data_IF_155251280191
#
_entry.id   IF_155251280191
#
_cell.length_a   1.000
_cell.length_b   1.000
_cell.length_c   1.000
_cell.angle_alpha   90.00
_cell.angle_beta   90.00
_cell.angle_gamma   90.00
#
_symmetry.space_group_name_H-M   'P 1'
#
loop_
_entity.id
_entity.type
_entity.pdbx_description
1 polymer ?
#
# COMPACT_ATOMS: atom_id res chain seq x y z
N UNK A 1 -4.94 45.78 -22.34
CA UNK A 1 -5.01 44.98 -21.18
C UNK A 1 -5.10 43.62 -21.88
N UNK A 2 -4.20 43.18 -21.69
CA UNK A 2 -4.23 41.24 -22.69
C UNK A 2 -4.60 40.45 -21.52
N UNK A 3 -5.70 39.69 -21.29
CA UNK A 3 -5.24 38.70 -20.37
C UNK A 3 -4.79 37.26 -20.83
N UNK A 4 -3.69 36.96 -20.98
CA UNK A 4 -2.78 36.01 -20.75
C UNK A 4 -3.90 34.86 -20.52
N UNK A 5 -4.43 34.03 -21.55
CA UNK A 5 -4.82 32.64 -21.37
C UNK A 5 -3.69 31.68 -20.97
N UNK A 6 -3.40 31.68 -19.44
CA UNK A 6 -1.93 30.71 -19.56
C UNK A 6 -2.84 29.12 -19.83
N UNK A 7 -2.59 28.41 -20.98
CA UNK A 7 -2.45 27.62 -21.22
C UNK A 7 -1.49 26.08 -20.65
N UNK A 8 -2.40 25.76 -19.54
CA UNK A 8 -1.81 24.60 -19.05
C UNK A 8 -1.75 23.16 -20.00
N UNK A 9 -0.66 23.62 -21.09
CA UNK A 9 -0.55 22.17 -21.85
C UNK A 9 0.44 20.99 -20.84
N UNK A 10 -0.32 20.22 -19.95
CA UNK A 10 0.26 19.13 -19.37
C UNK A 10 0.31 17.68 -20.29
N UNK A 11 1.51 17.76 -20.60
CA UNK A 11 1.92 16.08 -21.84
C UNK A 11 2.27 15.31 -20.49
N UNK A 12 1.58 14.02 -20.77
CA UNK A 12 1.97 13.18 -20.23
C UNK A 12 1.57 12.13 -19.18
N UNK A 13 0.91 11.57 -19.51
CA UNK A 13 0.04 10.60 -18.78
C UNK A 13 -0.82 10.70 -17.81
N UNK A 14 -2.19 11.32 -18.02
CA UNK A 14 -3.55 11.11 -17.80
C UNK A 14 -4.05 9.78 -16.98
N UNK A 15 -3.75 9.39 -16.10
CA UNK A 15 -3.76 8.44 -15.65
C UNK A 15 -4.37 8.34 -14.19
N UNK A 16 -5.32 8.23 -13.80
CA UNK A 16 -6.05 9.07 -12.91
C UNK A 16 -5.97 8.05 -11.56
N UNK A 17 -4.97 7.14 -11.67
CA UNK A 17 -5.18 6.34 -10.72
C UNK A 17 -3.29 6.22 -10.77
N UNK A 18 -2.63 7.10 -9.96
CA UNK A 18 -0.75 7.08 -10.34
C UNK A 18 0.11 6.32 -9.36
N UNK A 19 -0.45 5.67 -8.51
CA UNK A 19 -0.43 4.22 -8.20
C UNK A 19 -1.14 3.06 -8.29
N UNK A 20 -0.72 1.63 -8.91
CA UNK A 20 -1.75 0.97 -8.64
C UNK A 20 -0.91 -0.90 -8.40
N UNK A 21 -1.83 -1.38 -7.81
CA UNK A 21 -0.97 -2.23 -6.95
C UNK A 21 -2.12 -3.44 -8.00
N UNK A 22 -1.43 -4.95 -8.52
CA UNK A 22 -1.66 -6.09 -9.30
C UNK A 22 -2.28 -7.27 -7.65
N UNK A 23 -3.16 -7.19 -7.75
CA UNK A 23 -3.71 -8.06 -6.36
C UNK A 23 -2.86 -9.59 -7.04
N UNK A 24 -2.30 -10.21 -6.09
CA UNK A 24 -1.39 -11.42 -5.99
C UNK A 24 -2.15 -11.94 -4.73
N UNK A 25 -1.60 -13.23 -4.29
CA UNK A 25 -1.16 -13.91 -3.08
C UNK A 25 0.20 -13.50 -2.14
N UNK A 26 0.72 -12.62 -2.64
CA UNK A 26 1.79 -12.32 -2.20
C UNK A 26 1.56 -10.83 -1.77
N UNK A 27 0.49 -9.99 -2.08
CA UNK A 27 0.08 -8.71 -2.19
C UNK A 27 -0.90 -8.68 -1.64
N UNK A 28 -1.90 -9.55 -1.13
CA UNK A 28 -3.26 -9.36 -0.55
C UNK A 28 -3.69 -10.78 0.70
N UNK A 29 -3.39 -10.52 1.25
CA UNK A 29 -3.68 -11.35 2.52
C UNK A 29 -5.07 -10.98 3.29
N UNK A 30 -5.33 -12.13 4.50
CA UNK A 30 -6.91 -11.51 4.57
C UNK A 30 -7.14 -10.53 5.04
N UNK A 31 -6.35 -9.36 6.14
CA UNK A 31 -7.14 -8.23 6.03
C UNK A 31 -6.20 -7.13 5.90
N UNK A 32 -4.75 -7.85 4.98
CA UNK A 32 -4.13 -6.49 4.75
C UNK A 32 -3.69 -6.63 3.23
N UNK A 33 -3.06 -5.21 2.80
CA UNK A 33 -2.34 -4.85 1.32
C UNK A 33 -0.96 -4.67 1.84
N UNK A 34 -0.11 -5.82 1.29
CA UNK A 34 1.29 -5.49 0.67
C UNK A 34 1.73 -4.56 0.07
N UNK A 35 2.69 -3.30 0.11
CA UNK A 35 3.28 -2.52 -0.93
C UNK A 35 4.67 -2.79 -0.97
N UNK A 36 4.86 -2.91 -2.04
CA UNK A 36 6.52 -3.56 -2.04
C UNK A 36 7.26 -1.60 -2.25
N UNK A 37 8.19 -1.33 -1.51
CA UNK A 37 9.03 -0.18 -1.29
C UNK A 37 9.21 0.42 -2.72
N UNK A 38 8.73 1.11 -3.49
CA UNK A 38 9.02 1.51 -4.92
C UNK A 38 9.33 2.94 -4.79
N UNK A 39 10.04 3.55 -5.89
CA UNK A 39 10.29 5.02 -6.38
C UNK A 39 8.93 5.24 -6.42
N UNK A 40 7.96 5.14 -7.25
CA UNK A 40 6.74 5.32 -7.39
C UNK A 40 6.23 5.43 -6.29
N UNK A 41 5.80 4.30 -5.41
CA UNK A 41 4.87 4.79 -4.06
C UNK A 41 5.38 5.61 -3.13
N UNK A 42 6.55 5.77 -3.13
CA UNK A 42 7.48 6.60 -2.20
C UNK A 42 6.91 8.07 -2.99
N UNK A 43 7.15 8.62 -4.43
CA UNK A 43 6.98 10.03 -4.91
C UNK A 43 5.48 10.09 -5.06
N UNK A 44 4.40 9.15 -5.04
CA UNK A 44 3.24 9.87 -5.69
C UNK A 44 1.99 9.53 -4.46
N UNK A 45 2.67 8.60 -3.57
CA UNK A 45 1.93 8.40 -2.35
C UNK A 45 2.36 9.51 -0.95
N UNK A 46 3.64 8.53 -0.48
CA UNK A 46 4.06 9.03 0.37
C UNK A 46 4.91 10.92 0.50
N UNK A 47 5.31 10.69 -0.96
CA UNK A 47 5.55 12.84 -1.39
C UNK A 47 4.31 13.83 -0.78
N UNK A 48 3.00 12.73 -1.40
CA UNK A 48 2.03 14.07 -1.30
C UNK A 48 1.18 13.54 0.15
N UNK A 49 1.57 12.85 1.42
CA UNK A 49 1.23 12.84 2.50
C UNK A 49 1.78 14.44 3.00
N UNK A 50 1.06 14.65 4.31
CA UNK A 50 1.96 15.80 5.05
C UNK A 50 3.14 15.08 6.00
N UNK A 51 4.51 15.65 6.22
CA UNK A 51 5.15 15.77 6.77
C UNK A 51 5.55 14.50 8.32
N UNK A 52 4.34 14.92 8.83
CA UNK A 52 4.29 14.66 10.58
C UNK A 52 3.65 13.11 10.24
N UNK A 53 2.89 12.61 9.03
CA UNK A 53 3.14 11.49 8.73
C UNK A 53 3.77 10.76 8.28
N UNK A 54 4.84 11.70 7.13
CA UNK A 54 5.78 10.73 6.38
C UNK A 54 6.87 9.90 8.37
N UNK A 55 7.06 11.49 8.62
CA UNK A 55 8.30 11.03 10.05
C UNK A 55 8.04 10.33 10.77
N UNK A 56 6.34 9.60 10.95
CA UNK A 56 5.53 8.87 11.54
C UNK A 56 6.26 7.49 11.51
N UNK A 57 6.03 7.03 9.71
CA UNK A 57 6.35 6.25 8.74
C UNK A 57 7.97 5.68 9.16
N UNK A 58 8.74 6.99 8.70
CA UNK A 58 10.34 7.10 8.89
C UNK A 58 10.81 6.42 10.76
N UNK A 59 9.65 6.77 11.56
CA UNK A 59 9.83 6.20 12.51
C UNK A 59 9.51 4.97 13.27
N UNK A 60 8.78 4.17 11.67
CA UNK A 60 7.95 3.14 12.25
C UNK A 60 6.98 3.01 12.61
N UNK A 61 5.98 4.06 12.94
CA UNK A 61 4.82 3.88 13.58
C UNK A 61 3.77 4.26 12.54
N UNK A 62 3.12 3.46 12.94
CA UNK A 62 1.92 3.38 12.37
C UNK A 62 1.02 4.96 11.91
N UNK A 63 0.43 5.32 10.55
CA UNK A 63 0.14 6.45 10.14
C UNK A 63 -1.64 6.01 10.38
N UNK A 64 -2.69 6.73 10.83
CA UNK A 64 -3.99 6.28 10.69
C UNK A 64 -4.57 6.94 9.35
N UNK A 65 -4.59 6.47 8.48
CA UNK A 65 -5.43 7.00 7.27
C UNK A 65 -6.80 6.86 7.09
N UNK A 66 -7.56 7.23 6.10
CA UNK A 66 -8.96 7.02 5.74
C UNK A 66 -8.68 6.38 4.40
N UNK A 67 -9.33 5.25 3.99
CA UNK A 67 -9.66 5.04 2.19
C UNK A 67 -11.28 5.41 2.27
N UNK A 68 -10.97 6.19 0.69
CA UNK A 68 -12.96 6.50 0.10
C UNK A 68 -12.38 5.55 -1.00
N UNK A 69 -13.22 4.80 -0.88
CA UNK A 69 -13.92 4.19 -2.34
C UNK A 69 -14.42 4.54 -3.34
N UNK A 70 -14.04 5.59 -4.28
CA UNK A 70 -14.89 6.30 -5.11
C UNK A 70 -15.81 5.77 -6.42
N UNK A 71 -15.92 4.13 -5.91
CA UNK A 71 -16.64 3.30 -7.36
C UNK A 71 -18.01 3.13 -6.45
N UNK A 72 -18.01 3.12 -4.93
CA UNK A 72 -19.27 3.10 -4.33
C UNK A 72 -19.17 4.35 -3.00
N UNK A 73 -18.23 5.53 -3.35
CA UNK A 73 -18.55 6.26 -2.39
C UNK A 73 -18.76 5.75 -1.00
N UNK A 74 -17.70 4.89 -0.07
CA UNK A 74 -17.65 4.42 0.91
C UNK A 74 -16.09 4.48 1.50
N UNK A 75 -16.70 4.92 2.51
CA UNK A 75 -15.45 5.32 2.99
C UNK A 75 -14.52 4.32 4.81
N UNK A 76 -13.49 3.93 4.54
CA UNK A 76 -12.75 2.85 5.48
C UNK A 76 -11.99 3.27 6.14
N UNK A 77 -11.76 3.61 7.85
CA UNK A 77 -10.21 3.42 8.26
C UNK A 77 -9.55 2.45 8.79
N UNK A 78 -8.41 3.14 8.35
CA UNK A 78 -7.37 1.68 8.07
C UNK A 78 -6.00 2.33 8.62
N UNK A 79 -4.87 2.03 8.72
CA UNK A 79 -3.57 2.62 8.69
C UNK A 79 -2.87 2.12 8.07
N UNK A 80 -1.69 2.91 7.82
CA UNK A 80 -0.22 2.91 6.88
C UNK A 80 0.50 2.43 7.71
N UNK A 81 1.54 1.27 7.53
CA UNK A 81 2.45 0.38 8.50
C UNK A 81 3.84 0.61 7.44
N UNK A 82 4.85 0.78 8.04
CA UNK A 82 5.87 0.46 7.40
C UNK A 82 6.37 -1.22 8.45
N UNK A 83 7.15 -1.71 7.76
CA UNK A 83 7.19 -2.94 8.62
C UNK A 83 7.82 -4.07 8.12
N UNK A 84 8.43 -4.64 8.72
CA UNK A 84 9.71 -5.93 8.54
C UNK A 84 8.80 -6.87 7.36
N UNK A 85 9.22 -7.49 5.79
CA UNK A 85 8.91 -8.18 5.21
C UNK A 85 8.61 -9.57 5.36
N UNK A 86 8.88 -9.88 6.34
CA UNK A 86 9.01 -11.29 7.01
C UNK A 86 7.35 -11.79 7.96
N UNK A 87 6.78 -10.39 8.44
CA UNK A 87 5.25 -10.36 8.24
C UNK A 87 4.36 -10.68 7.91
N UNK A 88 4.65 -10.98 6.05
CA UNK A 88 4.01 -11.05 4.84
C UNK A 88 4.34 -12.85 4.14
N UNK A 89 5.38 -13.10 4.93
CA UNK A 89 5.91 -14.37 4.18
C UNK A 89 4.28 -15.75 4.87
N UNK A 90 4.41 -16.44 4.20
CA UNK A 90 3.35 -17.16 4.43
C UNK A 90 4.25 -18.55 5.73
N UNK A 91 3.03 -18.18 6.62
CA UNK A 91 3.57 -19.39 7.59
C UNK A 91 3.76 -20.80 6.90
N UNK A 92 4.48 -21.16 7.04
CA UNK A 92 4.75 -22.77 6.87
C UNK A 92 4.01 -23.54 7.63
N UNK A 93 3.25 -24.28 6.61
CA UNK A 93 2.53 -25.23 6.89
C UNK A 93 2.85 -26.22 8.15
N UNK A 94 1.99 -26.64 9.51
CA UNK A 94 2.61 -27.08 10.11
C UNK A 94 3.41 -28.65 9.90
N UNK A 95 4.19 -29.18 9.58
CA UNK A 95 4.55 -30.23 8.57
C UNK A 95 5.42 -29.86 7.05
N UNK A 96 5.51 -28.95 6.90
CA UNK A 96 6.85 -29.03 6.00
C UNK A 96 7.94 -29.13 6.32
N UNK A 97 8.38 -30.42 5.67
CA UNK A 97 9.62 -30.53 6.14
C UNK A 97 10.96 -29.32 5.97
N UNK A 98 11.90 -28.82 7.10
CA UNK A 98 12.71 -27.80 6.56
C UNK A 98 13.43 -28.45 5.39
N UNK A 99 13.62 -27.13 4.42
CA UNK A 99 14.95 -27.77 3.40
C UNK A 99 16.01 -28.20 3.96
N UNK A 100 16.99 -29.16 3.62
CA UNK A 100 17.86 -29.53 4.18
C UNK A 100 18.99 -28.90 4.53
N UNK A 101 19.22 -27.88 5.78
CA UNK A 101 20.00 -26.82 6.40
C UNK A 101 19.44 -25.65 6.90
N UNK A 102 17.73 -26.25 7.24
CA UNK A 102 17.02 -25.01 8.01
C UNK A 102 16.81 -25.86 9.25
N UNK A 103 17.50 -25.54 10.21
CA UNK A 103 16.94 -26.25 11.79
C UNK A 103 15.71 -25.03 12.28
N UNK A 104 14.62 -25.55 13.08
CA UNK A 104 13.93 -24.85 13.87
C UNK A 104 14.52 -24.83 15.29
N UNK A 105 15.77 -24.41 15.33
CA UNK A 105 16.49 -23.59 16.23
C UNK A 105 17.15 -22.53 16.01
N UNK A 106 17.21 -21.83 14.52
CA UNK A 106 17.37 -20.59 14.31
C UNK A 106 15.76 -19.99 14.07
N UNK A 107 15.61 -19.62 15.73
CA UNK A 107 14.91 -18.26 15.44
C UNK A 107 16.41 -17.15 15.04
N UNK A 108 15.81 -16.57 13.99
CA UNK A 108 17.00 -15.58 13.55
C UNK A 108 17.16 -14.48 14.12
N UNK A 109 18.38 -14.67 14.92
CA UNK A 109 18.66 -13.39 15.72
C UNK A 109 18.15 -12.27 15.26
N UNK A 110 17.10 -11.74 16.27
CA UNK A 110 16.55 -10.10 15.31
C UNK A 110 17.41 -9.21 15.17
N UNK A 111 17.61 -9.25 13.95
CA UNK A 111 18.88 -8.31 13.37
C UNK A 111 17.95 -7.10 12.69
N UNK A 112 18.27 -6.48 13.78
CA UNK A 112 16.90 -5.31 13.35
C UNK A 112 17.86 -4.19 12.27
N UNK A 113 18.95 -4.32 12.24
CA UNK A 113 19.54 -3.33 11.04
C UNK A 113 18.86 -3.99 10.00
N UNK A 114 18.89 -5.69 9.54
CA UNK A 114 18.57 -6.30 8.19
C UNK A 114 17.03 -6.23 8.23
N UNK A 115 16.44 -6.22 9.81
CA UNK A 115 15.01 -6.35 9.87
C UNK A 115 14.42 -4.94 8.67
N UNK A 116 15.14 -3.92 9.24
CA UNK A 116 15.22 -2.48 8.41
C UNK A 116 15.64 -2.52 6.83
N UNK A 117 16.46 -3.40 6.46
CA UNK A 117 16.83 -3.37 5.02
C UNK A 117 15.74 -4.26 4.34
N UNK A 118 14.99 -5.18 4.44
CA UNK A 118 13.60 -5.84 4.26
C UNK A 118 12.44 -5.35 4.56
N UNK A 119 11.82 -4.26 4.67
CA UNK A 119 10.93 -3.77 4.73
C UNK A 119 9.81 -3.59 3.81
N UNK A 120 8.23 -3.68 4.29
CA UNK A 120 7.45 -3.46 3.16
C UNK A 120 6.59 -2.42 3.98
N UNK A 121 5.68 -1.84 3.22
CA UNK A 121 4.10 -0.74 3.27
C UNK A 121 3.37 -1.80 3.25
N UNK A 122 2.27 -1.42 4.41
CA UNK A 122 0.89 -1.99 4.92
C UNK A 122 -0.13 -1.82 5.06
N UNK A 123 -1.23 -1.84 4.31
CA UNK A 123 -2.41 -1.22 4.50
C UNK A 123 -3.14 -2.24 5.38
N UNK A 124 -3.75 -1.74 6.79
CA UNK A 124 -4.62 -3.03 7.75
C UNK A 124 -5.10 -1.68 8.65
N UNK A 125 -6.32 -2.43 8.84
CA UNK A 125 -7.05 -3.44 8.28
C UNK A 125 -7.75 -3.20 6.89
N UNK A 126 -8.04 -4.21 6.03
CA UNK A 126 -8.37 -4.11 4.70
C UNK A 126 -9.35 -5.11 4.32
N UNK A 127 -9.51 -6.30 5.56
CA UNK A 127 -10.52 -7.12 5.16
C UNK A 127 -11.83 -6.67 4.83
N UNK A 128 -12.32 -5.51 5.45
CA UNK A 128 -13.61 -4.72 4.67
C UNK A 128 -13.73 -4.14 3.55
N UNK A 129 -12.97 -4.33 2.47
CA UNK A 129 -12.57 -3.61 1.42
C UNK A 129 -12.84 -4.66 0.44
N UNK A 130 -12.02 -5.57 0.84
CA UNK A 130 -11.72 -7.26 -0.11
C UNK A 130 -13.13 -7.45 0.04
N UNK A 131 -13.86 -7.77 1.27
CA UNK A 131 -15.19 -8.20 1.09
C UNK A 131 -16.19 -7.52 0.39
N UNK A 132 -16.07 -6.31 0.63
CA UNK A 132 -17.14 -5.20 0.07
C UNK A 132 -17.45 -5.28 -1.63
N UNK A 133 -16.15 -5.21 -1.84
CA UNK A 133 -15.74 -5.21 -3.61
C UNK A 133 -15.30 -6.41 -3.83
N UNK A 134 -15.02 -7.66 -3.28
CA UNK A 134 -15.32 -8.57 -3.54
C UNK A 134 -13.78 -8.91 -4.89
N UNK A 135 -12.79 -8.77 -4.08
CA UNK A 135 -11.67 -8.16 -4.17
C UNK A 135 -10.94 -9.77 -4.65
N UNK A 136 -10.56 -10.40 -5.51
CA UNK A 136 -9.88 -11.82 -6.31
C UNK A 136 -8.74 -10.93 -6.60
N UNK A 137 -7.91 -12.48 -6.30
CA UNK A 137 -6.41 -12.28 -7.61
C UNK A 137 -6.77 -12.27 -8.37
N UNK A 138 -6.11 -11.51 -9.29
CA UNK A 138 -5.62 -11.31 -11.00
C UNK A 138 -6.38 -9.95 -11.12
N UNK A 139 -7.08 -9.03 -9.94
CA UNK A 139 -7.52 -7.66 -10.71
C UNK A 139 -6.10 -6.73 -10.14
N UNK A 140 -6.61 -5.52 -10.67
CA UNK A 140 -5.89 -4.88 -9.87
C UNK A 140 -6.50 -3.14 -9.15
N UNK A 141 -5.87 -2.73 -8.32
CA UNK A 141 -6.50 -1.74 -7.84
C UNK A 141 -5.61 -0.31 -8.12
N UNK A 142 -6.35 0.59 -8.12
CA UNK A 142 -5.67 2.23 -7.89
C UNK A 142 -5.64 3.10 -7.19
N UNK A 143 -4.84 3.58 -6.56
CA UNK A 143 -4.69 4.58 -5.29
C UNK A 143 -3.70 5.82 -5.55
N UNK A 144 -4.56 6.76 -5.05
CA UNK A 144 -3.90 8.31 -5.33
C UNK A 144 -4.16 8.55 -3.65
N UNK A 145 -3.25 10.01 -3.33
CA UNK A 145 -3.70 11.02 -2.18
C UNK A 145 -4.62 11.72 -2.37
N UNK A 146 -6.04 12.14 -1.86
CA UNK A 146 -6.72 13.23 -1.70
C UNK A 146 -5.90 14.28 -1.18
N UNK A 147 -6.19 15.58 -1.27
CA UNK A 147 -5.48 17.09 -1.40
C UNK A 147 -6.36 17.73 -0.19
N UNK A 148 -7.05 17.21 0.23
CA UNK A 148 -7.78 17.55 1.88
C UNK A 148 -6.84 16.82 2.71
N UNK A 149 -6.35 18.24 3.46
CA UNK A 149 -4.81 17.72 4.57
C UNK A 149 -5.12 17.18 6.08
N UNK A 150 -6.45 17.85 6.67
CA UNK A 150 -6.72 17.47 7.68
C UNK A 150 -6.19 15.45 8.09
N UNK A 151 -6.84 15.16 7.55
CA UNK A 151 -6.54 13.52 7.42
C UNK A 151 -5.84 12.89 6.16
N UNK A 152 -4.58 11.95 6.37
CA UNK A 152 -4.28 11.22 5.24
C UNK A 152 -5.52 10.30 4.39
N UNK A 153 -5.68 10.77 3.75
CA UNK A 153 -6.98 10.49 2.78
C UNK A 153 -6.37 9.50 1.47
N UNK A 154 -6.70 8.24 1.46
CA UNK A 154 -6.27 7.60 -0.72
C UNK A 154 -7.66 7.60 -0.77
N UNK A 155 -7.52 7.41 -1.56
CA UNK A 155 -8.89 7.31 -3.08
C UNK A 155 -8.35 6.10 -3.75
N UNK A 156 -9.56 5.46 -3.47
CA UNK A 156 -9.03 3.79 -3.98
C UNK A 156 -10.34 3.55 -5.05
N UNK A 157 -10.01 2.66 -5.91
CA UNK A 157 -10.98 2.42 -6.91
C UNK A 157 -10.54 0.79 -7.58
N UNK A 158 -11.27 -0.18 -7.86
CA UNK A 158 -11.24 -1.21 -9.01
C UNK A 158 -10.91 -1.18 -10.30
N UNK A 159 -9.08 -1.01 -10.82
CA UNK A 159 -9.55 -0.79 -12.33
C UNK A 159 -9.84 -1.83 -13.03
N UNK A 160 -11.07 -1.95 -13.71
CA UNK A 160 -11.65 -3.18 -14.74
C UNK A 160 -10.85 -2.23 -15.72
N UNK A 161 -10.15 -3.40 -16.77
CA UNK A 161 -9.62 -3.36 -17.52
C UNK A 161 -11.17 -3.44 -19.03
N UNK A 162 -11.28 -2.28 -19.41
CA UNK A 162 -11.95 -2.42 -20.23
C UNK A 162 -11.77 -2.86 -21.69
N UNK A 163 -11.75 -4.53 -21.87
CA UNK A 163 -12.08 -5.20 -23.10
C UNK A 163 -12.22 -4.72 -24.07
#
# INVERSE_FOLDING_TARGET
>A
MDYATQDCSSNGNNNPWPFRIKLTRDCMKSDSIKILPSKEFEAKILGEMNESSRQALESWRPVKIVIYDVDICKTYDTKLWKKESFWFEPIRALGEKPDVGATMTDLPSYDAVKARQDFVYSIHPFKHIISKRNLNYGQQIGLRVSHDQAVVTFEFSVINYSS
#
